data_IF_855179053541
#
_entry.id   IF_855179053541
#
_cell.length_a   1.000
_cell.length_b   1.000
_cell.length_c   1.000
_cell.angle_alpha   90.00
_cell.angle_beta   90.00
_cell.angle_gamma   90.00
#
_symmetry.space_group_name_H-M   'P 1'
#
loop_
_entity.id
_entity.type
_entity.pdbx_description
1 polymer ?
#
# COMPACT_ATOMS: atom_id res chain seq x y z
N UNK A 1 8.34 7.15 -18.83
CA UNK A 1 7.01 7.32 -18.34
C UNK A 1 6.48 5.76 -18.34
N UNK A 2 5.74 6.07 -17.27
CA UNK A 2 4.89 4.58 -17.03
C UNK A 2 3.77 4.90 -18.00
N UNK A 3 3.63 3.22 -18.37
CA UNK A 3 2.39 3.22 -19.31
C UNK A 3 0.97 3.30 -18.70
N UNK A 4 0.05 4.54 -19.19
CA UNK A 4 -0.84 4.54 -18.01
C UNK A 4 -1.80 3.70 -17.97
N UNK A 5 -2.21 2.75 -18.49
CA UNK A 5 -3.04 1.20 -18.18
C UNK A 5 -2.40 0.31 -17.50
N UNK A 6 -1.18 -0.09 -17.41
CA UNK A 6 -0.42 -1.17 -16.12
C UNK A 6 -0.74 -0.13 -15.28
N UNK A 7 -0.34 0.87 -15.12
CA UNK A 7 -0.16 1.56 -14.12
C UNK A 7 -1.12 1.50 -13.02
N UNK A 8 -2.70 1.87 -13.84
CA UNK A 8 -3.25 2.24 -13.34
C UNK A 8 -4.43 0.86 -12.86
N UNK A 9 -4.38 -0.15 -13.74
CA UNK A 9 -4.17 -1.34 -13.06
C UNK A 9 -3.85 -2.13 -11.58
N UNK A 10 -2.28 -2.05 -12.00
CA UNK A 10 -1.41 -2.32 -10.71
C UNK A 10 -1.93 -1.41 -9.10
N UNK A 11 -1.97 -0.07 -9.37
CA UNK A 11 -2.48 0.29 -7.89
C UNK A 11 -4.33 0.21 -7.88
N UNK A 12 -5.25 -0.34 -8.85
CA UNK A 12 -6.30 -0.46 -8.15
C UNK A 12 -6.31 -2.05 -7.81
N UNK A 13 -5.28 -2.87 -8.30
CA UNK A 13 -5.46 -3.88 -7.74
C UNK A 13 -4.70 -4.01 -6.69
N UNK A 14 -3.89 -3.77 -6.15
CA UNK A 14 -3.14 -3.11 -4.63
C UNK A 14 -4.37 -2.66 -3.53
N UNK A 15 -5.24 -1.54 -4.14
CA UNK A 15 -6.32 -0.73 -2.92
C UNK A 15 -6.78 -1.63 -2.94
N UNK A 16 -7.70 -2.39 -4.41
CA UNK A 16 -8.68 -3.63 -3.62
C UNK A 16 -8.08 -4.96 -2.87
N UNK A 17 -6.79 -5.11 -2.44
CA UNK A 17 -6.42 -6.20 -2.10
C UNK A 17 -5.99 -5.92 -0.35
N UNK A 18 -5.73 -4.15 -0.35
CA UNK A 18 -5.47 -3.82 0.97
C UNK A 18 -6.52 -3.35 1.69
N UNK A 19 -7.86 -3.14 0.55
CA UNK A 19 -9.39 -3.71 1.20
C UNK A 19 -9.14 -4.87 1.60
N UNK A 20 -9.65 -5.97 0.81
CA UNK A 20 -9.69 -6.89 1.32
C UNK A 20 -8.99 -7.50 3.15
N UNK A 21 -7.57 -7.17 2.81
CA UNK A 21 -6.55 -7.52 4.27
C UNK A 21 -7.14 -6.61 5.25
N UNK A 22 -7.43 -5.46 5.21
CA UNK A 22 -8.43 -4.96 6.30
C UNK A 22 -9.70 -4.96 6.52
N UNK A 23 -10.35 -5.89 5.52
CA UNK A 23 -11.58 -6.31 5.86
C UNK A 23 -11.39 -7.48 6.74
N UNK A 24 -10.37 -8.03 6.77
CA UNK A 24 -10.31 -9.46 7.77
C UNK A 24 -10.02 -9.58 8.78
N UNK A 25 -8.92 -8.04 9.21
CA UNK A 25 -8.62 -7.76 9.98
C UNK A 25 -9.90 -7.14 10.97
N UNK A 26 -10.70 -6.00 10.28
CA UNK A 26 -12.37 -6.12 10.92
C UNK A 26 -12.71 -7.14 11.46
N UNK A 27 -12.83 -8.34 11.04
CA UNK A 27 -13.90 -9.29 11.62
C UNK A 27 -12.81 -10.07 12.49
N UNK A 28 -11.74 -9.86 12.96
CA UNK A 28 -10.75 -10.37 13.99
C UNK A 28 -10.71 -9.49 15.04
N UNK A 29 -10.75 -8.18 15.29
CA UNK A 29 -10.82 -7.21 16.60
C UNK A 29 -12.20 -7.65 17.01
N UNK A 30 -12.18 -7.29 18.11
CA UNK A 30 -12.87 -7.21 19.26
C UNK A 30 -13.55 -6.18 19.77
N UNK A 31 -12.53 -5.13 20.14
CA UNK A 31 -12.99 -3.65 20.80
C UNK A 31 -13.29 -3.25 19.41
N UNK A 32 -14.72 -2.40 19.74
CA UNK A 32 -15.37 -1.89 18.94
C UNK A 32 -14.93 -0.22 18.14
N UNK A 33 -14.20 0.08 18.77
CA UNK A 33 -13.47 1.58 18.80
C UNK A 33 -12.32 1.34 17.33
N UNK A 34 -11.77 0.14 18.05
CA UNK A 34 -10.57 -0.39 17.39
C UNK A 34 -11.12 -0.77 15.64
N UNK A 35 -12.08 -1.69 15.92
CA UNK A 35 -12.88 -2.42 14.63
C UNK A 35 -13.53 -1.20 13.86
N UNK A 36 -14.06 0.03 14.13
CA UNK A 36 -14.74 1.17 13.98
C UNK A 36 -13.05 1.97 12.78
N UNK A 37 -11.72 2.22 13.24
CA UNK A 37 -11.41 2.63 13.01
C UNK A 37 -10.56 1.89 12.01
N UNK A 38 -10.53 0.15 11.94
CA UNK A 38 -9.65 -0.40 10.99
C UNK A 38 -10.84 -0.45 9.31
N UNK A 39 -12.36 -0.34 10.07
CA UNK A 39 -13.22 -0.51 9.03
C UNK A 39 -13.47 1.03 8.03
N UNK A 40 -12.85 1.72 8.88
CA UNK A 40 -12.88 3.14 7.93
C UNK A 40 -11.57 3.17 6.80
N UNK A 41 -10.63 2.52 7.76
CA UNK A 41 -9.03 2.32 6.46
C UNK A 41 -9.66 1.39 5.35
N UNK A 42 -10.31 0.66 5.45
CA UNK A 42 -10.81 -0.55 4.77
C UNK A 42 -11.64 0.24 3.84
N UNK A 43 -12.60 1.01 4.28
CA UNK A 43 -13.30 1.88 3.09
C UNK A 43 -12.71 3.15 2.42
N UNK A 44 -11.70 3.34 2.76
CA UNK A 44 -10.82 4.14 2.43
C UNK A 44 -10.24 3.97 0.88
N UNK A 45 -9.65 2.46 1.10
CA UNK A 45 -8.79 1.90 0.25
C UNK A 45 -9.89 1.13 -0.86
N UNK A 46 -11.18 0.70 -0.70
CA UNK A 46 -11.85 0.52 -1.00
C UNK A 46 -12.62 1.95 -2.06
N UNK A 47 -12.54 3.09 -1.75
CA UNK A 47 -12.82 4.37 -2.15
C UNK A 47 -11.61 4.82 -3.15
N UNK A 48 -10.39 4.49 -2.91
CA UNK A 48 -9.19 4.83 -3.91
C UNK A 48 -9.48 4.02 -5.50
N UNK A 49 -9.61 2.19 -4.96
CA UNK A 49 -9.39 1.53 -5.77
C UNK A 49 -10.67 1.80 -6.90
N UNK A 50 -12.06 2.49 -6.29
CA UNK A 50 -13.46 2.88 -6.89
C UNK A 50 -12.77 4.37 -7.64
N UNK A 51 -12.44 4.89 -7.44
CA UNK A 51 -11.79 5.92 -8.15
C UNK A 51 -10.62 5.64 -9.08
N UNK A 52 -9.43 4.77 -8.88
CA UNK A 52 -8.97 4.31 -10.30
C UNK A 52 -9.66 3.77 -11.26
N UNK A 53 -10.35 2.79 -10.97
CA UNK A 53 -11.25 1.84 -11.68
C UNK A 53 -12.34 2.96 -12.60
N UNK A 54 -12.62 4.13 -12.35
CA UNK A 54 -13.21 5.22 -13.13
C UNK A 54 -12.62 5.60 -14.15
N UNK A 55 -11.46 5.60 -13.48
CA UNK A 55 -10.73 6.42 -14.56
C UNK A 55 -10.59 5.39 -16.20
N UNK A 56 -10.62 4.24 -15.66
CA UNK A 56 -10.21 2.92 -16.19
C UNK A 56 -11.56 3.25 -17.47
N UNK A 57 -12.33 3.13 -16.82
CA UNK A 57 -14.10 3.16 -17.78
C UNK A 57 -14.03 4.50 -18.67
N UNK A 58 -13.11 5.33 -18.15
CA UNK A 58 -13.81 6.55 -18.69
C UNK A 58 -12.22 6.67 -19.74
N UNK A 59 -12.06 5.50 -20.21
CA UNK A 59 -10.98 5.49 -21.07
C UNK A 59 -11.46 4.48 -22.25
N UNK A 60 -12.50 4.00 -21.89
CA UNK A 60 -13.40 2.77 -22.31
C UNK A 60 -12.89 1.32 -22.10
N UNK A 61 -11.74 1.18 -21.19
CA UNK A 61 -11.07 -0.36 -20.80
C UNK A 61 -12.32 -1.27 -19.88
N UNK A 62 -11.89 -2.21 -19.65
CA UNK A 62 -12.99 -2.82 -18.56
C UNK A 62 -11.63 -2.98 -17.39
N UNK A 63 -11.99 -2.65 -16.41
CA UNK A 63 -11.31 -2.53 -15.53
C UNK A 63 -10.52 -4.10 -14.90
N UNK A 64 -11.66 -5.12 -15.06
CA UNK A 64 -10.75 -6.45 -14.72
C UNK A 64 -10.03 -6.74 -15.60
N UNK A 65 -10.19 -6.65 -16.82
CA UNK A 65 -9.17 -6.49 -17.85
C UNK A 65 -7.92 -6.60 -17.67
N UNK A 66 -7.96 -4.95 -17.27
CA UNK A 66 -6.48 -4.17 -16.91
C UNK A 66 -5.99 -4.41 -15.59
N UNK A 67 -6.51 -4.88 -14.84
CA UNK A 67 -5.87 -5.99 -13.43
C UNK A 67 -5.24 -6.82 -13.69
N UNK A 68 -6.15 -7.83 -14.40
CA UNK A 68 -5.42 -9.17 -13.88
C UNK A 68 -4.04 -9.26 -14.53
N UNK A 69 -3.48 -8.70 -15.63
CA UNK A 69 -2.20 -9.20 -15.70
C UNK A 69 -1.78 -8.89 -14.38
N UNK A 70 -1.78 -8.35 -13.25
CA UNK A 70 -0.84 -7.99 -11.93
C UNK A 70 -1.58 -9.24 -10.71
N UNK A 71 -2.88 -9.73 -11.14
CA UNK A 71 -3.38 -10.38 -10.27
C UNK A 71 -2.45 -11.66 -9.57
N UNK A 72 -1.53 -12.34 -9.96
CA UNK A 72 -1.15 -13.76 -9.06
C UNK A 72 0.37 -12.72 -8.62
N UNK A 73 0.77 -11.72 -8.78
CA UNK A 73 1.93 -11.17 -8.29
C UNK A 73 1.79 -10.84 -7.22
N UNK A 74 0.62 -9.96 -7.06
CA UNK A 74 -0.03 -9.47 -6.11
C UNK A 74 -0.86 -10.07 -5.08
N UNK A 75 -0.79 -11.14 -5.18
CA UNK A 75 -1.45 -12.18 -4.66
C UNK A 75 -0.94 -12.86 -3.84
N UNK A 76 0.35 -13.37 -4.44
CA UNK A 76 1.56 -13.55 -4.39
C UNK A 76 2.12 -12.95 -2.55
N UNK A 77 1.91 -11.66 -2.85
CA UNK A 77 3.05 -10.65 -2.06
C UNK A 77 1.78 -10.62 -0.88
N UNK A 78 0.38 -10.87 -1.28
CA UNK A 78 -0.56 -10.16 -0.36
C UNK A 78 -0.35 -11.53 0.89
N UNK A 79 0.00 -13.05 0.32
CA UNK A 79 0.22 -14.02 1.08
C UNK A 79 1.96 -14.05 1.82
N UNK A 80 2.40 -13.17 1.40
CA UNK A 80 3.74 -13.19 2.03
C UNK A 80 3.66 -12.36 3.08
N UNK A 81 3.33 -11.14 3.03
CA UNK A 81 2.55 -10.07 3.77
C UNK A 81 1.69 -10.20 4.63
N UNK A 82 0.94 -11.49 4.73
CA UNK A 82 -0.04 -11.50 5.81
C UNK A 82 0.64 -12.37 7.11
N UNK A 83 0.39 -11.37 8.00
CA UNK A 83 0.91 -11.87 9.36
C UNK A 83 0.44 -12.66 10.27
N UNK A 84 1.01 -13.38 11.18
CA UNK A 84 0.70 -15.05 11.91
C UNK A 84 -0.73 -14.57 12.91
N UNK A 85 -1.31 -13.15 13.22
CA UNK A 85 -2.11 -12.69 14.03
C UNK A 85 -2.74 -11.55 13.04
N UNK A 86 -3.87 -10.48 13.64
CA UNK A 86 -4.42 -9.40 12.84
C UNK A 86 -3.49 -8.00 13.03
N UNK A 87 -2.59 -8.40 13.81
CA UNK A 87 -1.98 -7.39 14.28
C UNK A 87 -0.60 -7.09 13.69
N UNK A 88 0.06 -8.29 13.01
CA UNK A 88 0.83 -8.08 12.12
C UNK A 88 0.39 -7.95 10.81
N UNK A 89 -0.73 -8.35 10.24
CA UNK A 89 -1.84 -8.20 8.99
C UNK A 89 -2.07 -6.42 8.85
N UNK A 90 -2.36 -5.94 10.28
CA UNK A 90 -2.62 -4.31 10.02
C UNK A 90 -1.37 -3.67 10.23
N UNK A 91 -0.52 -4.32 10.78
CA UNK A 91 1.05 -3.42 10.46
C UNK A 91 1.39 -3.57 8.82
N UNK A 92 1.12 -4.97 8.45
CA UNK A 92 1.96 -5.09 7.05
C UNK A 92 1.01 -4.06 6.00
N UNK A 93 -0.03 -4.02 6.04
CA UNK A 93 -1.11 -3.50 5.31
C UNK A 93 -0.87 -1.37 5.43
N UNK A 94 -0.29 -1.28 6.69
CA UNK A 94 -0.21 0.06 7.29
C UNK A 94 1.39 0.28 6.49
N UNK A 95 2.28 -0.57 6.65
CA UNK A 95 3.63 -0.50 6.47
C UNK A 95 3.22 -0.03 4.50
N UNK A 96 3.06 -1.29 3.65
CA UNK A 96 2.94 -1.68 2.78
C UNK A 96 2.22 -1.01 1.54
N UNK A 97 1.18 -0.51 2.14
CA UNK A 97 0.26 0.61 1.57
C UNK A 97 0.71 2.03 1.40
N UNK A 98 1.14 2.24 2.44
CA UNK A 98 2.02 3.45 2.34
C UNK A 98 3.56 3.56 1.79
N UNK A 99 3.81 2.53 1.62
CA UNK A 99 5.01 2.68 0.75
C UNK A 99 4.80 2.40 -0.76
N UNK A 100 3.64 2.07 -1.04
CA UNK A 100 3.26 1.43 -2.19
C UNK A 100 1.86 3.08 -3.12
N UNK A 101 1.09 3.53 -2.02
CA UNK A 101 0.77 5.03 -2.10
C UNK A 101 2.19 5.68 -2.41
N UNK A 102 2.74 6.22 -1.96
CA UNK A 102 3.77 7.03 -1.95
C UNK A 102 4.75 7.23 -3.33
N UNK A 103 4.95 5.64 -3.51
CA UNK A 103 5.24 5.06 -4.52
C UNK A 103 4.50 5.45 -6.28
N UNK A 104 3.56 5.17 -6.51
CA UNK A 104 2.47 5.42 -7.11
C UNK A 104 2.15 7.05 -7.23
N UNK A 105 2.28 8.15 -6.49
CA UNK A 105 1.81 9.10 -6.46
C UNK A 105 3.41 9.83 -7.08
N UNK A 106 4.15 9.24 -6.54
CA UNK A 106 5.55 9.85 -7.45
C UNK A 106 5.72 9.66 -8.90
N UNK A 107 5.31 8.31 -9.62
CA UNK A 107 5.10 7.94 -10.94
C UNK A 107 4.06 8.89 -11.02
N UNK A 108 2.74 9.03 -10.74
CA UNK A 108 2.05 10.01 -11.07
C UNK A 108 1.84 11.39 -11.87
N UNK A 109 3.28 11.53 -11.32
CA UNK A 109 4.09 13.07 -12.10
C UNK A 109 4.25 12.64 -13.63
N UNK A 110 4.57 11.15 -14.01
CA UNK A 110 4.82 11.04 -15.38
C UNK A 110 3.77 10.64 -16.21
N UNK A 111 2.76 10.61 -15.90
CA UNK A 111 1.39 10.31 -16.48
C UNK A 111 1.09 10.97 -17.29
N UNK A 112 0.28 10.90 -18.42
CA UNK A 112 0.01 12.00 -19.19
C UNK A 112 -1.17 12.99 -18.73
N UNK A 113 -1.26 14.39 -19.33
CA UNK A 113 -2.42 15.26 -18.94
C UNK A 113 -2.32 15.82 -17.30
N UNK A 114 -3.82 16.07 -17.10
CA UNK A 114 -4.75 15.74 -15.83
C UNK A 114 -4.35 14.49 -15.28
N UNK A 115 -4.28 13.19 -15.75
CA UNK A 115 -4.61 12.39 -15.12
C UNK A 115 -3.62 11.73 -13.96
N UNK A 116 -2.26 12.51 -13.54
CA UNK A 116 -1.18 12.31 -12.86
C UNK A 116 -1.82 13.15 -11.30
N UNK A 117 -2.58 14.19 -11.67
CA UNK A 117 -2.49 15.27 -10.42
C UNK A 117 -3.73 14.35 -9.82
N UNK A 118 -4.86 13.90 -10.51
CA UNK A 118 -5.70 13.45 -9.64
C UNK A 118 -5.64 12.12 -9.49
N UNK A 119 -5.29 10.94 -9.94
CA UNK A 119 -4.78 9.73 -9.34
C UNK A 119 -3.76 10.19 -8.09
N UNK A 120 -2.86 11.12 -8.39
CA UNK A 120 -2.01 11.61 -6.79
C UNK A 120 -2.89 11.55 -5.58
N UNK A 121 -3.65 12.63 -5.86
CA UNK A 121 -4.69 13.44 -5.08
C UNK A 121 -5.91 12.22 -4.32
N UNK A 122 -5.86 11.72 -5.24
CA UNK A 122 -6.87 9.90 -4.89
C UNK A 122 -6.18 9.24 -3.85
N UNK A 123 -4.48 8.66 -4.01
CA UNK A 123 -3.70 8.10 -3.15
C UNK A 123 -3.31 8.78 -2.12
N UNK A 124 -2.92 10.73 -2.16
CA UNK A 124 -2.97 10.80 -1.16
C UNK A 124 -4.21 11.38 -0.43
N UNK A 125 -4.67 11.37 -0.81
CA UNK A 125 -6.59 11.00 0.15
C UNK A 125 -6.18 10.59 1.45
N UNK A 126 -7.22 10.68 2.99
CA UNK A 126 -6.93 10.73 4.03
C UNK A 126 -7.41 9.32 3.84
N UNK A 127 -6.79 8.18 4.32
CA UNK A 127 -7.15 6.89 4.20
C UNK A 127 -7.21 6.32 5.36
N UNK A 128 -7.70 6.74 6.41
CA UNK A 128 -7.96 6.53 8.19
C UNK A 128 -6.66 5.76 8.86
N UNK A 129 -5.74 6.36 8.15
CA UNK A 129 -4.14 5.66 8.78
C UNK A 129 -3.71 6.40 10.24
N UNK A 130 -4.25 7.60 10.03
CA UNK A 130 -4.05 7.66 12.00
C UNK A 130 -5.06 6.98 12.60
N UNK A 131 -6.55 6.45 12.38
CA UNK A 131 -6.97 5.02 13.32
C UNK A 131 -6.11 4.24 13.29
N UNK A 132 -5.87 3.63 12.10
CA UNK A 132 -4.66 2.92 12.35
C UNK A 132 -3.74 2.24 13.36
N UNK A 133 -2.63 3.44 12.84
CA UNK A 133 -1.72 4.15 13.47
C UNK A 133 -1.68 4.00 15.56
N UNK A 134 -3.39 4.55 15.61
CA UNK A 134 -3.33 4.61 17.11
C UNK A 134 -3.85 3.22 17.71
N UNK A 135 -4.72 2.41 17.04
CA UNK A 135 -4.67 0.45 17.30
C UNK A 135 -3.81 0.09 17.52
N UNK A 136 -2.94 0.58 16.59
CA UNK A 136 -1.41 -0.53 16.38
C UNK A 136 -0.73 0.31 17.98
N UNK A 137 -0.25 1.41 18.02
CA UNK A 137 0.41 2.40 19.32
C UNK A 137 -0.75 1.69 20.58
N UNK A 138 -2.14 1.50 20.63
CA UNK A 138 -2.35 1.02 21.84
C UNK A 138 -2.43 -0.31 22.35
N UNK A 139 -2.12 -1.01 21.09
CA UNK A 139 -1.61 -2.41 21.28
C UNK A 139 -0.72 -2.92 21.57
N UNK A 140 0.53 -2.04 20.99
CA UNK A 140 1.69 -2.39 21.27
C UNK A 140 2.52 -1.58 22.72
N UNK A 141 1.40 -0.33 23.48
CA UNK A 141 1.60 -0.55 24.90
C UNK A 141 1.02 -1.18 25.77
N UNK A 142 0.23 -1.93 24.99
CA UNK A 142 -0.54 -3.07 26.20
C UNK A 142 0.45 -4.43 26.13
N UNK A 143 1.23 -4.46 25.33
CA UNK A 143 2.14 -5.73 25.28
C UNK A 143 3.72 -5.37 24.51
N UNK A 144 4.93 -5.54 25.41
CA UNK A 144 6.38 -5.18 25.00
C UNK A 144 6.70 -6.61 24.44
N UNK A 145 6.36 -7.58 24.10
CA UNK A 145 6.32 -8.58 23.30
C UNK A 145 5.89 -8.14 22.22
N UNK A 146 4.83 -7.99 21.92
CA UNK A 146 4.19 -7.30 20.60
C UNK A 146 4.96 -6.35 20.08
N UNK A 147 5.69 -5.34 20.74
CA UNK A 147 6.71 -4.05 20.03
C UNK A 147 7.63 -4.91 18.91
N UNK A 148 8.67 -6.13 19.90
CA UNK A 148 9.42 -6.35 19.14
C UNK A 148 9.47 -7.23 18.55
N UNK A 149 8.32 -8.07 17.94
CA UNK A 149 7.45 -8.75 17.10
C UNK A 149 6.95 -8.33 15.52
N UNK A 150 6.78 -7.38 16.26
CA UNK A 150 6.01 -5.59 15.03
C UNK A 150 7.28 -5.29 14.47
N UNK A 151 8.44 -4.97 15.39
CA UNK A 151 9.78 -4.26 14.67
C UNK A 151 10.28 -5.32 14.06
N UNK A 152 10.87 -7.05 14.22
CA UNK A 152 11.38 -7.53 12.87
C UNK A 152 10.29 -7.54 12.05
N UNK A 153 9.19 -7.66 12.16
CA UNK A 153 8.01 -7.81 11.18
C UNK A 153 7.83 -6.93 10.14
N UNK A 154 8.17 -5.66 10.62
CA UNK A 154 8.27 -4.35 9.85
C UNK A 154 9.51 -4.05 9.02
N UNK A 155 10.62 -4.54 9.23
CA UNK A 155 11.61 -4.65 8.73
C UNK A 155 11.95 -5.68 7.89
N UNK A 156 11.39 -6.81 7.79
CA UNK A 156 11.29 -7.94 6.77
C UNK A 156 10.17 -7.29 5.82
N UNK A 157 9.10 -6.38 6.19
CA UNK A 157 8.17 -5.69 5.08
C UNK A 157 8.36 -5.14 4.45
N UNK A 158 9.59 -4.27 4.29
CA UNK A 158 10.37 -3.24 3.40
C UNK A 158 10.71 -3.93 2.13
N UNK A 159 11.71 -4.83 2.45
CA UNK A 159 12.45 -5.45 1.35
C UNK A 159 11.56 -6.09 0.67
N UNK A 160 10.20 -6.83 0.81
CA UNK A 160 9.19 -7.37 -0.04
C UNK A 160 8.49 -6.59 -0.53
N UNK A 161 8.34 -5.32 -0.17
CA UNK A 161 7.47 -4.19 -0.89
C UNK A 161 8.24 -3.40 -1.95
N UNK A 162 9.65 -3.45 -1.61
CA UNK A 162 10.55 -2.59 -3.07
C UNK A 162 10.55 -3.34 -3.48
N UNK A 163 10.82 -5.03 -3.67
CA UNK A 163 10.55 -5.57 -4.96
C UNK A 163 9.25 -5.72 -5.97
N UNK A 164 7.95 -5.70 -5.24
CA UNK A 164 6.84 -5.09 -6.18
C UNK A 164 6.96 -4.20 -6.45
N UNK A 165 7.88 -2.87 -5.76
CA UNK A 165 7.50 -1.78 -6.46
C UNK A 165 8.67 -1.69 -7.53
N UNK A 166 9.79 -2.43 -7.51
CA UNK A 166 10.30 -2.37 -8.19
C UNK A 166 9.95 -2.79 -9.56
N UNK A 167 8.98 -4.12 -9.65
CA UNK A 167 8.66 -4.90 -10.76
C UNK A 167 7.49 -4.00 -11.52
N UNK A 168 6.68 -3.02 -10.62
CA UNK A 168 6.23 -1.89 -11.24
C UNK A 168 6.77 -1.49 -12.33
N UNK A 169 8.20 -1.12 -12.15
CA UNK A 169 8.55 -0.62 -13.21
C UNK A 169 9.27 -1.43 -14.50
N UNK A 170 9.68 -2.33 -14.43
CA UNK A 170 10.33 -3.49 -15.03
C UNK A 170 9.17 -3.44 -16.07
N UNK A 171 8.11 -3.25 -16.12
CA UNK A 171 6.71 -2.90 -17.10
C UNK A 171 7.07 -2.13 -18.32
N UNK A 172 8.03 -0.75 -18.09
CA UNK A 172 8.47 0.43 -18.69
C UNK A 172 9.37 -0.38 -20.01
N UNK A 173 9.95 -1.49 -20.22
CA UNK A 173 10.96 -1.72 -21.12
C UNK A 173 12.12 -1.30 -21.03
N UNK A 174 12.60 -0.54 -20.26
CA UNK A 174 14.19 0.26 -20.60
C UNK A 174 14.85 0.17 -18.65
N UNK A 175 15.85 -0.78 -18.44
CA UNK A 175 16.05 -1.26 -17.34
C UNK A 175 17.75 -0.92 -17.08
N UNK A 176 17.91 0.53 -17.80
CA UNK A 176 19.25 0.90 -16.98
C UNK A 176 19.12 2.23 -16.76
N UNK A 177 18.48 3.28 -17.52
CA UNK A 177 18.07 4.49 -17.10
C UNK A 177 16.81 4.75 -15.89
N UNK A 178 16.24 3.58 -15.94
CA UNK A 178 15.53 3.50 -14.60
C UNK A 178 15.86 2.80 -13.33
N UNK A 179 17.06 2.63 -13.17
CA UNK A 179 17.63 2.41 -11.97
C UNK A 179 18.10 3.48 -11.61
N UNK A 180 18.82 4.56 -12.03
CA UNK A 180 19.08 5.54 -11.66
C UNK A 180 18.60 6.27 -10.97
N UNK A 181 17.24 6.62 -11.91
CA UNK A 181 16.37 7.20 -11.75
C UNK A 181 15.33 7.04 -10.03
N UNK A 182 15.29 5.46 -9.91
CA UNK A 182 14.75 4.69 -8.71
C UNK A 182 15.13 5.04 -7.36
N UNK A 183 16.97 4.68 -7.84
CA UNK A 183 17.56 5.03 -6.41
C UNK A 183 17.56 6.12 -5.24
N UNK A 184 17.13 7.43 -5.96
CA UNK A 184 16.48 8.16 -5.12
C UNK A 184 14.95 8.08 -4.22
N UNK A 185 14.34 7.50 -4.99
CA UNK A 185 12.79 7.06 -4.76
C UNK A 185 12.77 6.11 -3.29
N UNK A 186 13.83 4.84 -4.27
CA UNK A 186 13.66 3.71 -2.74
C UNK A 186 14.09 4.70 -1.98
N UNK A 187 15.42 5.53 -1.49
CA UNK A 187 15.64 6.14 -0.67
C UNK A 187 14.91 6.66 0.18
N UNK A 188 13.92 7.69 -0.35
CA UNK A 188 12.64 8.20 0.28
C UNK A 188 12.07 7.55 1.02
N UNK A 189 11.54 6.54 0.16
CA UNK A 189 10.41 5.41 0.50
C UNK A 189 11.11 4.51 1.77
N UNK A 190 12.12 4.29 1.76
CA UNK A 190 13.00 3.66 2.88
C UNK A 190 12.97 4.74 4.37
N UNK A 191 13.10 6.10 4.30
CA UNK A 191 13.08 7.25 4.70
C UNK A 191 11.29 7.07 5.21
N UNK A 192 10.76 7.24 4.67
CA UNK A 192 9.52 7.59 5.13
C UNK A 192 8.78 6.18 5.88
N UNK A 193 9.38 5.02 5.45
CA UNK A 193 8.96 3.42 6.29
C UNK A 193 9.42 3.74 7.79
N UNK A 194 10.84 4.27 8.08
CA UNK A 194 11.78 4.42 9.17
C UNK A 194 10.60 5.49 10.13
N UNK A 195 10.16 6.56 9.43
CA UNK A 195 9.66 7.32 10.09
C UNK A 195 8.31 6.83 10.66
N UNK A 196 7.31 6.16 9.78
CA UNK A 196 6.29 5.27 10.37
C UNK A 196 6.42 4.43 11.53
N UNK A 197 7.45 3.40 11.36
CA UNK A 197 8.02 2.84 12.40
C UNK A 197 8.30 3.27 13.77
N UNK A 198 9.12 4.46 13.69
CA UNK A 198 9.36 5.31 14.78
C UNK A 198 8.38 6.00 15.20
N UNK A 199 7.52 6.10 14.43
CA UNK A 199 5.99 7.02 14.68
C UNK A 199 5.03 6.23 15.71
N UNK A 200 5.34 4.70 15.47
CA UNK A 200 4.79 3.78 16.19
C UNK A 200 6.05 3.15 17.51
N UNK A 201 7.06 3.44 17.63
CA UNK A 201 7.78 3.21 18.92
C UNK A 201 8.38 1.82 18.14
N UNK A 202 8.54 1.62 17.05
CA UNK A 202 8.87 0.86 16.68
C UNK A 202 10.29 0.84 15.85
N UNK A 203 11.95 0.18 16.19
CA UNK A 203 13.20 0.34 15.73
C UNK A 203 12.92 -0.53 14.11
N UNK A 204 13.30 0.88 13.49
CA UNK A 204 13.26 -0.04 12.02
C UNK A 204 14.39 -0.74 11.65
#
# INVERSE_FOLDING_TARGET
MPDLLPYLGQAAYLQLESFQALSRVVGQVDDLSAKEKVALAAGASLSKHQGIIAEIRRRGDDPADVMKPFADAIDGFSVLTTGSDWRETLLAVEVTSGLLDDFFIRLAAGLPGDVGPRIAALLGSDGGQDGVMDVLRTEIGADPQLASRLAMWGRRLVGDTLLVARSALHLSGNTRTDEERIEPIFTELIAAHTRRMDALGLTA
#
